data_IF_110408144077
#
_entry.id   IF_110408144077
#
_cell.length_a   1.000
_cell.length_b   1.000
_cell.length_c   1.000
_cell.angle_alpha   90.00
_cell.angle_beta   90.00
_cell.angle_gamma   90.00
#
_symmetry.space_group_name_H-M   'P 1'
#
loop_
_entity.id
_entity.type
_entity.pdbx_description
1 polymer ?
#
# COMPACT_ATOMS: atom_id res chain seq x y z
N UNK A 1 40.35 -4.97 -20.61
CA UNK A 1 39.19 -4.52 -21.36
C UNK A 1 38.04 -5.04 -20.90
N UNK A 2 36.99 -3.71 -20.98
CA UNK A 2 35.66 -3.90 -20.02
C UNK A 2 34.55 -3.77 -20.57
N UNK A 3 33.59 -4.31 -21.34
CA UNK A 3 32.47 -4.03 -22.23
C UNK A 3 31.53 -3.27 -21.63
N UNK A 4 31.74 -2.19 -21.22
CA UNK A 4 30.13 -1.61 -20.43
C UNK A 4 29.29 -1.69 -21.62
N UNK A 5 28.01 -2.51 -21.19
CA UNK A 5 26.62 -2.81 -21.68
C UNK A 5 26.07 -1.32 -21.94
N UNK A 6 25.86 -0.78 -23.01
CA UNK A 6 25.42 0.34 -23.06
C UNK A 6 23.75 0.26 -22.75
N UNK A 7 23.29 0.05 -21.66
CA UNK A 7 21.78 -0.28 -21.17
C UNK A 7 21.05 0.94 -21.72
N UNK A 8 20.62 1.06 -22.46
CA UNK A 8 19.75 2.68 -22.83
C UNK A 8 18.92 3.51 -22.01
N UNK A 9 18.88 4.44 -22.05
CA UNK A 9 17.97 5.68 -21.39
C UNK A 9 16.71 5.86 -21.05
N UNK A 10 16.25 4.76 -22.33
CA UNK A 10 15.10 4.94 -22.11
C UNK A 10 14.16 4.07 -21.18
N UNK A 11 14.91 3.15 -20.59
CA UNK A 11 14.02 2.14 -19.14
C UNK A 11 14.20 2.64 -17.59
N UNK A 12 15.03 4.19 -17.82
CA UNK A 12 15.08 4.87 -16.23
C UNK A 12 13.96 5.87 -16.43
N UNK A 13 13.33 6.10 -17.16
CA UNK A 13 12.42 7.43 -16.87
C UNK A 13 11.15 7.34 -16.50
N UNK A 14 10.83 6.22 -16.08
CA UNK A 14 9.57 5.18 -15.42
C UNK A 14 9.36 5.36 -13.89
N UNK A 15 10.66 4.72 -13.49
CA UNK A 15 10.43 4.85 -11.88
C UNK A 15 10.88 6.05 -10.96
N UNK A 16 10.96 7.45 -11.64
CA UNK A 16 11.14 8.74 -11.18
C UNK A 16 9.92 9.36 -10.34
N UNK A 17 8.89 9.29 -10.65
CA UNK A 17 7.71 10.08 -10.11
C UNK A 17 6.91 9.12 -8.95
N UNK A 18 7.52 8.09 -8.32
CA UNK A 18 6.69 7.55 -6.81
C UNK A 18 6.84 8.33 -6.04
N UNK A 19 8.31 9.80 -5.96
CA UNK A 19 8.54 10.29 -5.19
C UNK A 19 8.18 11.45 -4.45
N UNK A 20 7.00 11.76 -5.33
CA UNK A 20 6.60 13.56 -4.81
C UNK A 20 5.55 13.51 -4.29
N UNK A 21 4.14 12.49 -4.44
CA UNK A 21 2.46 13.14 -3.95
C UNK A 21 2.09 12.43 -2.64
N UNK A 22 3.31 12.16 -1.79
CA UNK A 22 3.31 11.98 0.12
C UNK A 22 2.70 12.61 0.80
N UNK A 23 2.70 14.57 -0.04
CA UNK A 23 2.98 15.33 1.36
C UNK A 23 2.08 16.53 1.00
N UNK A 24 0.59 16.19 -0.12
CA UNK A 24 -0.20 17.12 -0.77
C UNK A 24 -1.73 16.70 0.31
N UNK A 25 -2.25 17.56 0.83
CA UNK A 25 -3.20 17.12 1.15
C UNK A 25 -4.36 16.58 0.62
N UNK A 26 -5.60 15.65 0.93
CA UNK A 26 -6.54 15.27 -0.04
C UNK A 26 -7.63 16.10 -0.76
N UNK A 27 -7.46 17.62 -0.70
CA UNK A 27 -8.32 18.29 -1.50
C UNK A 27 -7.19 18.69 -2.75
N UNK A 28 -5.75 18.81 -2.53
CA UNK A 28 -5.05 19.26 -3.36
C UNK A 28 -4.78 17.62 -4.44
N UNK A 29 -5.24 16.62 -4.29
CA UNK A 29 -4.73 15.71 -5.12
C UNK A 29 -5.82 15.33 -5.54
N UNK A 30 -7.11 15.84 -5.48
CA UNK A 30 -8.09 15.76 -6.07
C UNK A 30 -8.56 16.81 -7.39
N UNK A 31 -7.87 17.57 -7.42
CA UNK A 31 -7.84 18.99 -8.77
C UNK A 31 -7.06 17.73 -9.48
N UNK A 32 -6.33 17.11 -9.21
CA UNK A 32 -5.02 16.71 -10.55
C UNK A 32 -5.42 15.26 -11.00
N UNK A 33 -6.31 14.29 -10.70
CA UNK A 33 -6.60 12.89 -11.17
C UNK A 33 -5.31 11.99 -10.79
N UNK A 34 -4.49 12.57 -9.27
CA UNK A 34 -3.67 11.49 -9.00
C UNK A 34 -4.11 9.97 -8.29
N UNK A 35 -4.40 8.91 -9.69
CA UNK A 35 -4.49 7.45 -8.78
C UNK A 35 -3.09 7.23 -7.54
N UNK A 36 -4.13 7.13 -6.55
CA UNK A 36 -3.28 6.52 -5.63
C UNK A 36 -3.02 5.26 -5.93
N UNK A 37 -2.02 4.94 -6.07
CA UNK A 37 -1.17 3.48 -6.47
C UNK A 37 -0.52 3.17 -5.07
N UNK A 38 -0.82 2.25 -4.18
CA UNK A 38 0.03 1.14 -3.06
C UNK A 38 0.96 0.53 -3.07
N UNK A 39 2.10 0.96 -3.75
CA UNK A 39 3.01 -0.10 -4.26
C UNK A 39 4.28 -0.30 -3.18
N UNK A 40 4.03 -1.78 -2.42
CA UNK A 40 5.09 -1.84 -1.73
C UNK A 40 6.25 -2.83 -1.96
N UNK A 41 7.68 -2.35 -2.26
CA UNK A 41 9.05 -2.65 -2.41
C UNK A 41 9.79 -3.32 -1.56
N UNK A 42 9.72 -4.39 -1.03
CA UNK A 42 10.34 -4.41 0.50
C UNK A 42 12.17 -4.76 -0.28
N UNK A 43 13.07 -4.31 0.89
CA UNK A 43 14.33 -4.42 0.97
C UNK A 43 14.97 -5.03 2.20
N UNK A 44 16.11 -6.15 1.92
CA UNK A 44 16.69 -6.60 3.28
C UNK A 44 16.88 -5.67 4.12
N UNK A 45 16.17 -6.33 5.55
CA UNK A 45 16.51 -5.68 6.22
C UNK A 45 18.10 -5.73 7.59
N UNK A 46 18.30 -4.94 8.49
CA UNK A 46 18.95 -5.43 9.39
C UNK A 46 19.09 -6.76 10.12
N UNK A 47 20.31 -7.19 9.86
CA UNK A 47 20.87 -8.65 10.73
C UNK A 47 19.84 -8.90 11.94
N UNK A 48 19.30 -9.90 12.90
CA UNK A 48 18.49 -9.77 13.68
C UNK A 48 17.25 -9.78 14.31
N UNK A 49 15.99 -9.17 12.93
CA UNK A 49 14.88 -9.43 12.71
C UNK A 49 14.20 -10.40 13.28
N UNK A 50 13.50 -10.12 13.77
CA UNK A 50 11.79 -11.67 13.56
C UNK A 50 11.59 -12.41 12.44
N UNK A 51 11.66 -13.51 12.04
CA UNK A 51 11.27 -13.74 10.98
C UNK A 51 10.06 -13.12 10.39
N UNK A 52 9.88 -13.29 9.37
CA UNK A 52 8.69 -12.24 8.29
C UNK A 52 8.43 -10.78 8.68
N UNK A 53 9.58 -9.96 9.04
CA UNK A 53 9.33 -8.78 9.45
C UNK A 53 10.19 -7.82 8.63
N UNK A 54 10.23 -7.05 8.04
CA UNK A 54 10.55 -6.44 6.55
C UNK A 54 9.93 -4.94 6.85
N UNK A 55 11.05 -4.06 6.54
CA UNK A 55 11.06 -2.65 6.50
C UNK A 55 11.37 -1.79 5.16
N UNK A 56 10.40 -1.11 4.62
CA UNK A 56 9.96 -0.33 3.56
C UNK A 56 10.48 1.06 4.47
N UNK A 57 11.55 1.65 3.06
CA UNK A 57 12.02 2.65 3.59
C UNK A 57 12.28 3.09 4.96
N UNK A 58 13.09 2.26 5.50
CA UNK A 58 13.44 2.43 7.24
C UNK A 58 12.43 2.76 7.81
N UNK A 59 10.85 2.70 7.68
CA UNK A 59 9.95 3.70 8.83
C UNK A 59 8.71 2.43 8.58
N UNK A 60 8.21 1.86 7.55
CA UNK A 60 6.85 1.02 7.14
C UNK A 60 7.20 -0.28 7.91
N UNK A 61 6.77 -1.00 8.64
CA UNK A 61 6.98 -2.37 8.53
C UNK A 61 5.84 -3.17 8.08
N UNK A 62 6.32 -4.60 7.32
CA UNK A 62 5.40 -5.66 7.16
C UNK A 62 5.86 -6.64 7.91
N UNK A 63 4.75 -7.47 8.14
CA UNK A 63 4.41 -8.87 8.68
C UNK A 63 3.77 -9.75 8.24
N UNK A 64 4.42 -10.58 7.54
CA UNK A 64 3.62 -11.64 6.55
C UNK A 64 4.27 -12.35 5.61
N UNK A 65 4.03 -13.29 4.69
CA UNK A 65 4.68 -14.32 3.63
C UNK A 65 5.96 -13.54 2.55
N UNK A 66 6.58 -13.59 1.57
CA UNK A 66 7.11 -12.85 0.73
C UNK A 66 7.49 -14.19 -0.28
N UNK A 67 7.04 -13.65 -1.65
CA UNK A 67 7.24 -14.48 -3.08
C UNK A 67 8.08 -13.84 -3.69
N UNK A 68 8.98 -13.93 -4.12
CA UNK A 68 10.46 -13.13 -5.42
C UNK A 68 10.50 -11.83 -4.24
N UNK A 69 10.38 -11.51 -2.95
CA UNK A 69 10.96 -10.46 -2.37
C UNK A 69 9.51 -9.35 -2.22
N UNK A 70 8.48 -9.85 -2.71
CA UNK A 70 7.51 -9.16 -2.54
C UNK A 70 6.14 -9.51 -1.77
N UNK A 71 5.29 -8.84 -1.15
CA UNK A 71 4.04 -9.25 0.01
C UNK A 71 3.07 -10.32 -0.71
N UNK A 72 3.34 -11.26 -0.28
CA UNK A 72 2.44 -12.26 -1.03
C UNK A 72 1.20 -12.79 0.34
N UNK A 73 0.25 -13.21 -0.02
CA UNK A 73 -0.75 -14.32 0.58
C UNK A 73 -1.23 -12.94 2.08
N UNK A 74 -1.81 -13.57 3.15
CA UNK A 74 -2.50 -12.50 4.17
C UNK A 74 -0.78 -12.23 5.26
N UNK A 75 -1.29 -10.92 5.43
CA UNK A 75 -0.29 -10.03 6.07
C UNK A 75 -0.68 -8.85 6.88
N UNK A 76 0.33 -8.34 7.46
CA UNK A 76 0.06 -6.65 8.12
C UNK A 76 1.20 -5.90 7.77
N UNK A 77 0.41 -4.93 7.58
CA UNK A 77 1.54 -3.49 7.12
C UNK A 77 1.34 -2.50 8.03
N UNK A 78 2.33 -1.75 8.74
CA UNK A 78 2.38 -1.22 9.78
C UNK A 78 2.58 0.19 9.49
N UNK A 79 2.03 1.38 10.03
CA UNK A 79 2.73 2.64 10.00
C UNK A 79 3.78 2.83 11.01
N UNK A 80 4.70 3.77 10.82
CA UNK A 80 6.20 4.34 11.71
C UNK A 80 5.80 4.30 13.42
N UNK A 81 4.67 4.82 13.41
CA UNK A 81 4.18 4.60 14.76
C UNK A 81 3.75 3.32 16.02
N UNK A 82 3.84 2.27 14.85
CA UNK A 82 3.56 0.31 15.33
C UNK A 82 2.21 0.42 15.21
N UNK A 83 1.33 1.65 14.60
CA UNK A 83 -0.21 1.10 14.47
C UNK A 83 -0.56 0.59 13.12
N UNK A 84 -1.00 -0.69 13.07
CA UNK A 84 -1.65 -1.03 11.69
C UNK A 84 -2.45 -0.69 10.97
N UNK A 85 -1.80 -0.27 9.64
CA UNK A 85 -2.34 0.10 8.61
C UNK A 85 -2.71 -0.56 8.00
N UNK A 86 -3.11 -1.87 7.31
CA UNK A 86 -3.76 -2.51 6.78
C UNK A 86 -3.16 -4.19 7.13
N UNK A 87 -4.67 -5.54 7.02
CA UNK A 87 -4.54 -6.34 7.70
C UNK A 87 -5.51 -7.31 6.49
N UNK A 88 -4.65 -8.07 5.89
CA UNK A 88 -5.40 -8.71 4.74
C UNK A 88 -4.73 -9.20 3.85
N UNK A 89 -4.87 -9.41 2.26
CA UNK A 89 -4.26 -10.60 1.25
C UNK A 89 -3.63 -9.60 0.71
N UNK A 90 -2.38 -9.75 0.47
CA UNK A 90 -1.06 -9.32 -0.75
C UNK A 90 -1.17 -9.97 -1.67
N UNK A 91 -1.05 -9.39 -2.92
CA UNK A 91 -0.59 -10.18 -4.55
C UNK A 91 0.59 -9.00 -5.37
N UNK A 92 1.98 -9.69 -5.05
CA UNK A 92 2.57 -8.98 -5.86
C UNK A 92 2.92 -7.69 -5.05
N UNK A 93 2.95 -7.58 -4.01
CA UNK A 93 3.04 -5.90 -3.35
C UNK A 93 1.98 -5.40 -3.02
N UNK A 94 0.78 -5.77 -3.51
CA UNK A 94 -0.50 -4.79 -3.87
C UNK A 94 -1.45 -5.60 -2.37
N UNK A 95 -2.27 -4.62 -2.04
CA UNK A 95 -3.15 -5.25 -0.94
C UNK A 95 -4.44 -5.46 -2.76
N UNK A 96 -4.85 -7.04 -1.87
CA UNK A 96 -5.90 -8.05 -2.78
C UNK A 96 -6.40 -8.57 -1.67
N UNK A 97 -7.85 -9.20 -3.01
CA UNK A 97 -8.76 -9.75 -1.60
C UNK A 97 -9.42 -8.84 -0.32
N UNK A 98 -9.94 -10.23 0.36
CA UNK A 98 -10.39 -9.13 1.72
C UNK A 98 -9.30 -8.00 2.51
N UNK A 99 -9.14 -7.33 3.13
CA UNK A 99 -8.76 -6.66 3.87
C UNK A 99 -9.71 -5.31 5.11
N UNK A 100 -8.31 -4.92 5.57
CA UNK A 100 -9.00 -3.61 6.74
C UNK A 100 -7.64 -2.84 6.62
N UNK A 101 -8.15 -1.15 6.11
CA UNK A 101 -7.57 -0.23 6.00
C UNK A 101 -7.75 0.66 7.27
N UNK A 102 -6.47 1.21 7.97
CA UNK A 102 -6.68 1.86 8.78
C UNK A 102 -5.89 3.37 8.88
N UNK A 103 -6.02 4.25 9.68
CA UNK A 103 -5.63 5.37 9.51
C UNK A 103 -4.35 5.69 10.44
N UNK A 104 -3.33 6.16 10.63
CA UNK A 104 -2.23 6.20 11.42
C UNK A 104 -2.73 6.73 12.58
N UNK A 105 -3.93 6.69 13.00
CA UNK A 105 -4.56 6.63 14.07
C UNK A 105 -4.92 5.63 15.19
N UNK A 106 -4.93 4.84 13.53
CA UNK A 106 -5.96 3.38 14.32
C UNK A 106 -6.87 3.28 13.90
N UNK A 107 -7.98 4.34 13.23
CA UNK A 107 -9.45 4.38 12.92
C UNK A 107 -9.14 3.79 11.48
N UNK A 108 -10.48 2.36 11.58
CA UNK A 108 -11.00 2.07 10.32
C UNK A 108 -11.21 3.16 9.98
N UNK A 109 -10.95 2.54 8.28
CA UNK A 109 -11.50 3.65 7.45
C UNK A 109 -12.14 2.89 6.19
N UNK A 110 -11.33 1.77 6.05
CA UNK A 110 -12.24 0.83 5.05
C UNK A 110 -11.62 -0.77 5.44
N UNK A 111 -13.01 -1.13 5.04
CA UNK A 111 -13.08 -3.21 5.28
C UNK A 111 -13.83 -3.61 3.96
N UNK A 112 -13.22 -4.74 3.14
CA UNK A 112 -14.05 -5.04 2.28
C UNK A 112 -12.88 -5.41 1.31
N UNK A 113 -13.13 -5.50 0.05
CA UNK A 113 -12.72 -6.59 -0.80
C UNK A 113 -11.53 -4.89 -1.45
N UNK A 114 -10.47 -5.49 -2.05
CA UNK A 114 -9.29 -4.74 -2.60
C UNK A 114 -8.77 -5.51 -3.59
N UNK A 115 -8.46 -5.06 -4.91
CA UNK A 115 -7.98 -5.18 -6.02
C UNK A 115 -7.01 -4.26 -6.40
N UNK A 116 -5.46 -4.96 -6.82
CA UNK A 116 -4.40 -4.02 -7.51
C UNK A 116 -4.69 -2.37 -6.27
N UNK A 117 -4.58 -3.27 -4.92
CA UNK A 117 -4.79 -1.89 -4.18
C UNK A 117 -5.36 -0.68 -3.68
N UNK A 118 -6.67 -1.11 -4.66
CA UNK A 118 -7.61 -0.10 -4.76
C UNK A 118 -9.04 -1.22 -3.86
N UNK A 119 -9.94 0.04 -3.16
CA UNK A 119 -11.35 -0.53 -3.12
C UNK A 119 -11.99 -1.27 -4.03
N UNK A 120 -12.46 -2.50 -3.74
CA UNK A 120 -12.98 -2.82 -4.72
C UNK A 120 -14.07 -3.91 -4.13
N UNK A 121 -14.86 -4.42 -4.86
CA UNK A 121 -16.15 -5.50 -4.51
C UNK A 121 -16.96 -4.94 -3.58
N UNK A 122 -17.35 -5.49 -2.76
CA UNK A 122 -18.32 -4.84 -1.28
C UNK A 122 -17.18 -5.03 -0.47
N UNK A 123 -17.55 -3.74 0.46
CA UNK A 123 -17.11 -3.07 1.25
C UNK A 123 -17.84 -2.29 2.22
N UNK A 124 -17.32 -1.56 3.41
CA UNK A 124 -18.06 -0.45 4.51
C UNK A 124 -16.84 0.56 4.49
N UNK A 125 -16.89 1.90 3.99
CA UNK A 125 -16.28 2.90 4.15
C UNK A 125 -16.64 3.83 5.47
N UNK A 126 -15.86 4.27 6.45
CA UNK A 126 -15.87 5.11 7.64
C UNK A 126 -15.51 6.37 7.69
N UNK A 127 -15.79 7.19 8.69
CA UNK A 127 -15.48 8.82 8.61
C UNK A 127 -13.96 8.48 9.00
N UNK A 128 -13.70 9.69 9.05
CA UNK A 128 -11.80 10.32 9.41
C UNK A 128 -11.67 9.45 10.42
N UNK A 129 -12.75 9.45 11.36
CA UNK A 129 -12.83 9.61 12.91
C UNK A 129 -13.20 8.02 13.19
N UNK A 130 -13.51 7.22 12.38
CA UNK A 130 -13.88 5.47 12.47
C UNK A 130 -15.41 6.02 12.94
N UNK A 131 -15.71 6.85 13.20
CA UNK A 131 -17.13 6.54 14.56
C UNK A 131 -18.53 6.38 13.38
N UNK A 132 -18.42 6.68 12.28
CA UNK A 132 -19.69 6.20 11.14
C UNK A 132 -19.37 5.92 10.16
N UNK A 133 -20.44 4.88 9.55
CA UNK A 133 -20.52 4.42 7.98
C UNK A 133 -20.49 5.25 7.00
N UNK A 134 -20.15 5.93 6.38
CA UNK A 134 -20.32 6.59 5.53
C UNK A 134 -20.66 6.02 4.21
N UNK A 135 -20.34 4.74 3.76
CA UNK A 135 -21.03 4.20 2.69
C UNK A 135 -20.88 2.71 2.80
N UNK A 136 -21.76 1.71 2.59
CA UNK A 136 -21.46 0.49 2.54
C UNK A 136 -22.50 0.43 1.17
N UNK A 137 -21.45 -0.76 0.73
CA UNK A 137 -21.91 -1.17 -0.62
C UNK A 137 -21.15 -1.60 -1.89
N UNK A 138 -21.01 -1.46 -2.92
CA UNK A 138 -19.94 -1.96 -3.80
C UNK A 138 -18.70 -0.79 -4.31
N UNK A 139 -17.54 -1.52 -4.47
CA UNK A 139 -16.44 -0.21 -5.27
C UNK A 139 -15.97 -0.88 -6.39
N UNK A 140 -15.65 0.03 -6.62
CA UNK A 140 -14.97 -0.50 -8.38
C UNK A 140 -13.83 1.21 -8.44
N UNK A 141 -12.65 0.30 -8.50
CA UNK A 141 -11.18 1.35 -8.81
C UNK A 141 -11.05 2.54 -7.59
N UNK A 142 -11.58 1.92 -6.28
CA UNK A 142 -11.31 3.31 -5.12
C UNK A 142 -12.48 3.95 -4.55
N UNK A 143 -13.83 3.90 -5.81
CA UNK A 143 -14.96 4.88 -5.58
C UNK A 143 -16.53 3.48 -5.28
N UNK A 144 -17.13 4.18 -4.20
CA UNK A 144 -18.48 3.72 -4.23
C UNK A 144 -18.92 3.75 -5.57
N UNK A 145 -20.30 2.57 -5.74
CA UNK A 145 -21.19 2.55 -6.76
C UNK A 145 -22.60 2.84 -6.56
#
# INVERSE_FOLDING_TARGET
MKRILKTSLLQKSFILLALGAFFLAPSILAEWGVDQVLEVQIFEGPKGLPENVYYLEHQIRYQGPLEQGLANGEGKLFWNNGKVLYEGGFVGGLFEGKGLYRDRNGFRIYQGEFKQGRFHGTGTLYSSDGSRVIHEGLFKQGAPR
#
